data_IF_272362991607
#
_entry.id   IF_272362991607
#
_cell.length_a   1.000
_cell.length_b   1.000
_cell.length_c   1.000
_cell.angle_alpha   90.00
_cell.angle_beta   90.00
_cell.angle_gamma   90.00
#
_symmetry.space_group_name_H-M   'P 1'
#
loop_
_entity.id
_entity.type
_entity.pdbx_description
1 polymer ?
#
# COMPACT_ATOMS: atom_id res chain seq x y z
N UNK A 1 17.55 -10.14 -4.70
CA UNK A 1 17.02 -8.99 -4.01
C UNK A 1 15.97 -8.43 -4.67
N UNK A 2 15.30 -8.33 -5.78
CA UNK A 2 14.86 -7.69 -6.70
C UNK A 2 13.30 -7.93 -5.99
N UNK A 3 12.96 -9.46 -6.17
CA UNK A 3 11.47 -9.60 -5.61
C UNK A 3 11.17 -8.75 -4.37
N UNK A 4 11.58 -8.80 -3.80
CA UNK A 4 11.20 -7.52 -1.91
C UNK A 4 10.49 -6.39 -2.98
N UNK A 5 11.31 -5.61 -4.05
CA UNK A 5 10.78 -4.80 -4.14
C UNK A 5 9.80 -4.81 -5.21
N UNK A 6 9.96 -5.69 -5.79
CA UNK A 6 8.70 -5.97 -7.09
C UNK A 6 7.38 -6.41 -5.88
N UNK A 7 7.34 -7.10 -5.05
CA UNK A 7 6.69 -7.39 -4.53
C UNK A 7 6.03 -6.39 -3.12
N UNK A 8 7.05 -5.43 -3.00
CA UNK A 8 6.87 -4.38 -1.83
C UNK A 8 5.22 -3.73 -1.75
N UNK A 9 5.04 -3.01 -2.78
CA UNK A 9 3.92 -2.51 -2.94
C UNK A 9 2.36 -3.56 -2.45
N UNK A 10 2.31 -4.32 -3.56
CA UNK A 10 1.71 -5.89 -2.94
C UNK A 10 1.47 -5.98 -1.37
N UNK A 11 2.32 -6.09 -0.52
CA UNK A 11 2.48 -6.52 0.58
C UNK A 11 2.18 -5.50 0.99
N UNK A 12 2.72 -4.31 1.19
CA UNK A 12 1.90 -2.94 1.62
C UNK A 12 0.06 -3.19 1.76
N UNK A 13 -0.25 -3.11 0.35
CA UNK A 13 -1.42 -3.71 0.34
C UNK A 13 -2.08 -4.71 1.33
N UNK A 14 -1.27 -5.50 1.20
CA UNK A 14 -1.94 -6.78 1.82
C UNK A 14 -1.98 -6.53 3.40
N UNK A 15 -1.31 -6.08 3.99
CA UNK A 15 -1.46 -5.78 5.43
C UNK A 15 -1.96 -4.68 5.98
N UNK A 16 -2.38 -3.72 4.73
CA UNK A 16 -3.57 -2.46 4.65
C UNK A 16 -4.70 -3.16 5.09
N UNK A 17 -5.39 -4.48 3.67
CA UNK A 17 -6.05 -5.33 4.02
C UNK A 17 -6.54 -5.60 4.77
N UNK A 18 -5.58 -6.65 5.51
CA UNK A 18 -5.83 -7.28 6.99
C UNK A 18 -5.99 -6.49 7.80
N UNK A 19 -5.44 -5.18 7.91
CA UNK A 19 -5.47 -4.27 9.10
C UNK A 19 -6.94 -4.07 9.24
N UNK A 20 -7.41 -3.48 7.56
CA UNK A 20 -8.68 -2.76 8.06
C UNK A 20 -9.84 -3.68 8.24
N UNK A 21 -9.38 -5.07 8.16
CA UNK A 21 -10.46 -6.50 8.62
C UNK A 21 -10.30 -6.34 9.94
N UNK A 22 -9.26 -6.13 10.38
CA UNK A 22 -9.23 -6.26 11.56
C UNK A 22 -9.96 -5.48 12.59
N UNK A 23 -9.66 -3.99 12.21
CA UNK A 23 -9.87 -2.94 12.84
C UNK A 23 -11.85 -2.98 12.67
N UNK A 24 -12.04 -3.21 11.97
CA UNK A 24 -13.76 -3.64 11.10
C UNK A 24 -13.96 -4.47 12.22
N UNK A 25 -13.59 -5.75 12.69
CA UNK A 25 -13.75 -7.00 12.89
C UNK A 25 -13.79 -6.53 14.92
N UNK A 26 -13.41 -5.60 15.03
CA UNK A 26 -12.87 -5.11 16.46
C UNK A 26 -13.67 -4.18 17.21
N UNK A 27 -13.44 -3.10 16.23
CA UNK A 27 -13.90 -1.99 16.61
C UNK A 27 -15.37 -1.96 16.02
N UNK A 28 -16.03 -2.43 15.20
CA UNK A 28 -17.32 -1.82 14.69
C UNK A 28 -17.18 -0.91 13.78
N UNK A 29 -18.64 0.24 13.55
CA UNK A 29 -18.80 1.53 13.20
C UNK A 29 -18.59 2.58 14.17
N UNK A 30 -17.49 1.85 15.45
CA UNK A 30 -16.88 3.38 16.09
C UNK A 30 -15.98 4.26 15.45
N UNK A 31 -15.86 5.50 15.87
CA UNK A 31 -14.92 6.82 16.12
C UNK A 31 -13.64 6.19 15.95
N UNK A 32 -13.24 5.21 16.94
CA UNK A 32 -11.98 4.53 17.19
C UNK A 32 -11.53 3.54 15.54
N UNK A 33 -12.58 2.89 15.15
CA UNK A 33 -12.46 2.27 14.23
C UNK A 33 -11.92 3.48 12.99
N UNK A 34 -12.85 4.58 12.69
CA UNK A 34 -12.51 5.54 11.57
C UNK A 34 -11.18 6.04 12.09
N UNK A 35 -10.53 6.47 13.18
CA UNK A 35 -9.15 6.74 13.12
C UNK A 35 -8.23 5.83 13.07
N UNK A 36 -8.25 5.02 13.43
CA UNK A 36 -7.35 3.79 13.34
C UNK A 36 -7.15 3.30 11.86
N UNK A 37 -7.96 3.42 10.90
CA UNK A 37 -8.57 3.11 9.62
C UNK A 37 -7.87 4.62 8.85
N UNK A 38 -7.55 5.40 9.39
CA UNK A 38 -7.49 6.82 8.71
C UNK A 38 -5.96 6.43 8.79
N UNK A 39 -5.21 6.34 10.09
CA UNK A 39 -3.98 6.44 10.65
C UNK A 39 -2.94 5.19 9.77
N UNK A 40 -3.52 3.86 9.77
CA UNK A 40 -3.01 3.25 9.15
C UNK A 40 -3.35 3.35 7.33
N UNK A 41 -4.10 3.58 6.79
CA UNK A 41 -3.94 4.08 5.50
C UNK A 41 -3.54 5.16 5.14
N UNK A 42 -3.18 6.10 5.76
CA UNK A 42 -1.79 7.19 5.83
C UNK A 42 -0.52 6.40 5.80
N UNK A 43 -0.40 5.46 6.68
CA UNK A 43 1.07 5.12 7.31
C UNK A 43 1.09 3.69 5.82
N UNK A 44 0.29 3.55 5.23
CA UNK A 44 0.62 2.38 3.98
C UNK A 44 0.66 3.35 2.84
N UNK A 45 0.24 4.49 2.90
CA UNK A 45 0.61 5.29 1.20
C UNK A 45 2.00 5.95 1.12
N UNK A 46 2.04 6.13 3.34
CA UNK A 46 3.28 6.99 2.87
C UNK A 46 4.41 5.42 2.48
N UNK A 47 4.11 4.36 2.93
CA UNK A 47 5.01 3.28 3.17
C UNK A 47 5.35 2.92 1.15
N UNK A 48 3.93 3.33 0.43
CA UNK A 48 3.81 3.50 -1.31
C UNK A 48 4.42 4.28 -1.78
N UNK A 49 4.38 5.70 -1.34
CA UNK A 49 5.60 7.16 -1.48
C UNK A 49 6.96 6.63 -1.52
N UNK A 50 7.34 6.17 -0.39
CA UNK A 50 8.76 5.69 0.11
C UNK A 50 9.24 4.65 -1.44
N UNK A 51 8.43 3.64 -1.68
CA UNK A 51 8.66 2.88 -2.62
C UNK A 51 9.01 3.18 -3.97
N UNK A 52 8.11 4.19 -4.27
CA UNK A 52 8.32 4.73 -5.83
C UNK A 52 9.65 5.95 -5.48
N UNK A 53 9.70 6.33 -4.58
CA UNK A 53 10.94 7.17 -4.51
C UNK A 53 12.03 6.46 -4.46
N UNK A 54 12.43 4.84 -3.79
CA UNK A 54 13.23 3.98 -4.05
C UNK A 54 13.34 3.34 -5.38
N UNK A 55 12.46 3.57 -6.43
CA UNK A 55 12.23 2.64 -7.41
C UNK A 55 12.91 3.95 -8.39
N UNK A 56 12.24 4.84 -8.36
CA UNK A 56 12.83 5.94 -9.55
C UNK A 56 13.77 6.58 -9.46
N UNK A 57 14.97 6.51 -8.15
CA UNK A 57 16.42 5.86 -7.86
C UNK A 57 17.30 5.38 -8.10
N UNK A 58 16.76 4.20 -8.94
CA UNK A 58 17.73 3.03 -9.23
C UNK A 58 18.12 3.30 -10.76
N UNK A 59 19.16 3.22 -11.37
CA UNK A 59 20.07 3.06 -12.32
C UNK A 59 20.22 1.84 -12.43
N UNK A 60 19.93 1.17 -13.97
CA UNK A 60 20.34 -0.25 -14.10
C UNK A 60 20.19 -0.45 -15.06
N UNK A 61 20.72 -1.81 -16.06
CA UNK A 61 20.48 -2.19 -17.03
C UNK A 61 18.69 -2.68 -17.89
N UNK A 62 18.70 -3.42 -18.67
CA UNK A 62 17.49 -3.26 -19.57
C UNK A 62 16.64 -4.58 -18.51
N UNK A 63 17.10 -5.16 -17.75
CA UNK A 63 16.54 -6.33 -17.09
C UNK A 63 15.66 -6.19 -16.02
N UNK A 64 16.70 -4.94 -15.11
CA UNK A 64 16.77 -4.08 -14.42
C UNK A 64 15.45 -3.12 -14.51
N UNK A 65 15.43 -2.38 -15.63
CA UNK A 65 14.42 -1.66 -16.50
C UNK A 65 12.90 -2.46 -15.97
N UNK A 66 12.83 -3.36 -16.71
CA UNK A 66 11.86 -4.23 -17.06
C UNK A 66 11.37 -4.55 -15.48
N UNK A 67 12.39 -5.06 -14.77
CA UNK A 67 11.20 -5.15 -13.57
C UNK A 67 11.27 -4.07 -12.32
N UNK A 68 11.74 -3.07 -12.73
CA UNK A 68 11.55 -1.80 -12.23
C UNK A 68 10.04 -1.41 -12.22
N UNK A 69 9.62 -1.31 -14.09
CA UNK A 69 8.66 -0.97 -14.50
C UNK A 69 7.29 -1.62 -14.03
N UNK A 70 7.42 -2.85 -14.00
CA UNK A 70 6.05 -4.26 -12.88
C UNK A 70 6.39 -3.68 -11.96
N UNK A 71 7.37 -3.33 -10.84
CA UNK A 71 7.25 -3.06 -9.75
C UNK A 71 6.29 -1.98 -9.27
N UNK A 72 6.51 -0.64 -10.02
CA UNK A 72 5.94 0.70 -10.27
C UNK A 72 4.33 0.58 -10.40
N UNK A 73 4.20 -0.49 -11.83
CA UNK A 73 2.98 -0.48 -11.83
C UNK A 73 1.98 -1.59 -10.71
N UNK A 74 2.98 -2.14 -9.87
CA UNK A 74 1.98 -2.72 -8.87
C UNK A 74 2.18 -1.95 -7.60
N UNK A 75 2.73 -1.20 -7.42
CA UNK A 75 3.13 -0.05 -6.38
C UNK A 75 1.86 0.93 -6.60
N UNK A 76 1.86 1.31 -8.11
CA UNK A 76 0.62 2.09 -8.13
C UNK A 76 -0.54 1.65 -7.98
N UNK A 77 -0.74 0.26 -8.34
CA UNK A 77 -2.06 -0.55 -8.65
C UNK A 77 -2.69 -0.83 -7.15
N UNK A 78 -2.04 -1.29 -6.10
CA UNK A 78 -1.84 -1.12 -4.27
C UNK A 78 -2.16 0.21 -3.89
N UNK A 79 -1.67 1.56 -4.26
CA UNK A 79 -2.33 2.69 -4.24
C UNK A 79 -3.54 2.87 -4.40
N UNK A 80 -3.91 2.66 -5.66
CA UNK A 80 -5.33 3.19 -6.14
C UNK A 80 -6.01 2.09 -4.94
N UNK A 81 -5.64 0.41 -4.46
CA UNK A 81 -6.88 -0.17 -3.87
C UNK A 81 -6.73 0.10 -2.81
N UNK A 82 -5.88 0.53 -1.65
CA UNK A 82 -5.35 0.92 -0.38
C UNK A 82 -6.55 2.25 -0.70
N UNK A 83 -6.31 3.21 -1.12
CA UNK A 83 -7.20 4.44 -1.48
C UNK A 83 -8.54 3.95 -1.40
N UNK A 84 -9.40 2.98 -2.42
CA UNK A 84 -10.87 2.50 -2.21
C UNK A 84 -10.78 1.92 -1.21
N UNK A 85 -10.07 1.32 -1.04
CA UNK A 85 -10.69 0.24 0.15
C UNK A 85 -10.93 1.31 1.38
N UNK A 86 -9.78 2.27 1.75
CA UNK A 86 -9.52 3.12 3.09
C UNK A 86 -10.94 3.87 3.22
N UNK A 87 -11.55 4.38 1.55
CA UNK A 87 -12.63 5.00 1.57
C UNK A 87 -13.88 5.01 2.19
N UNK A 88 -14.36 3.41 2.28
CA UNK A 88 -15.61 2.83 2.72
C UNK A 88 -15.25 2.96 4.44
N UNK A 89 -14.12 2.28 4.63
CA UNK A 89 -13.61 2.42 6.44
C UNK A 89 -13.77 3.67 6.84
N UNK A 90 -13.45 4.74 6.20
CA UNK A 90 -13.70 5.73 6.77
C UNK A 90 -15.18 6.77 6.86
N UNK A 91 -16.02 6.03 5.98
CA UNK A 91 -17.22 6.39 5.58
C UNK A 91 -18.37 5.74 6.00
N UNK A 92 -18.14 4.18 7.11
CA UNK A 92 -18.71 3.00 7.54
C UNK A 92 -18.92 3.92 8.77
#
# INVERSE_FOLDING_TARGET
MGWRLLLGGMLIWALHFFGLYGIGSIWHSSMTARLLSAVLTVLCLAGEGRLIMRLSRRGGDDLDGWMRKLALAFVVLASVAIIWQGLPALLA
#
